data_IF_814611291783
#
_entry.id   IF_814611291783
#
_cell.length_a   1.000
_cell.length_b   1.000
_cell.length_c   1.000
_cell.angle_alpha   90.00
_cell.angle_beta   90.00
_cell.angle_gamma   90.00
#
_symmetry.space_group_name_H-M   'P 1'
#
loop_
_entity.id
_entity.type
_entity.pdbx_description
1 polymer ?
#
# COMPACT_ATOMS: atom_id res chain seq x y z
N UNK A 1 -17.64 6.35 -29.70
CA UNK A 1 -18.88 5.23 -29.69
C UNK A 1 -20.20 5.93 -29.09
N UNK A 2 -21.26 5.96 -29.51
CA UNK A 2 -22.29 6.81 -29.24
C UNK A 2 -22.26 6.35 -27.54
N UNK A 3 -22.74 7.46 -26.99
CA UNK A 3 -23.58 7.23 -25.28
C UNK A 3 -24.87 6.75 -26.04
N UNK A 4 -25.30 5.50 -26.20
CA UNK A 4 -26.93 5.07 -25.82
C UNK A 4 -27.38 5.41 -24.69
N UNK A 5 -28.06 6.29 -24.68
CA UNK A 5 -29.32 6.39 -23.37
C UNK A 5 -29.85 5.20 -23.07
N UNK A 6 -29.40 4.80 -21.66
CA UNK A 6 -29.87 2.92 -21.75
C UNK A 6 -31.37 3.79 -20.69
N UNK A 7 -32.56 3.16 -21.83
CA UNK A 7 -33.87 3.16 -21.33
C UNK A 7 -34.34 2.79 -20.31
N UNK A 8 -35.43 3.08 -19.39
CA UNK A 8 -36.16 1.85 -18.02
C UNK A 8 -35.68 0.80 -18.51
N UNK A 9 -36.40 0.35 -19.91
CA UNK A 9 -36.90 -0.85 -20.23
C UNK A 9 -35.41 -1.52 -20.59
N UNK A 10 -34.12 -1.02 -20.93
CA UNK A 10 -33.00 -1.27 -21.31
C UNK A 10 -32.48 -2.25 -19.70
N UNK A 11 -32.20 -1.42 -19.30
CA UNK A 11 -32.10 -1.50 -17.67
C UNK A 11 -32.82 -2.48 -17.04
N UNK A 12 -33.98 -2.94 -17.04
CA UNK A 12 -35.00 -3.43 -16.26
C UNK A 12 -34.45 -5.32 -17.23
N UNK A 13 -33.97 -5.21 -18.70
CA UNK A 13 -33.77 -6.37 -19.14
C UNK A 13 -32.56 -6.52 -19.15
N UNK A 14 -31.56 -5.76 -18.52
CA UNK A 14 -30.00 -6.50 -18.58
C UNK A 14 -30.46 -6.96 -16.81
N UNK A 15 -30.81 -6.07 -16.03
CA UNK A 15 -31.28 -6.96 -14.69
C UNK A 15 -31.99 -7.71 -14.86
N UNK A 16 -32.49 -8.23 -15.47
CA UNK A 16 -33.73 -10.10 -15.45
C UNK A 16 -32.16 -10.75 -16.22
N UNK A 17 -31.34 -10.36 -17.45
CA UNK A 17 -30.48 -11.14 -18.36
C UNK A 17 -29.43 -11.87 -16.92
N UNK A 18 -28.64 -10.70 -16.04
CA UNK A 18 -28.03 -10.99 -15.28
C UNK A 18 -28.51 -12.15 -14.27
N UNK A 19 -29.86 -12.03 -13.77
CA UNK A 19 -30.77 -12.65 -12.67
C UNK A 19 -30.93 -14.22 -13.25
N UNK A 20 -30.93 -14.04 -14.77
CA UNK A 20 -30.88 -15.41 -16.06
C UNK A 20 -29.37 -15.97 -15.59
N UNK A 21 -28.51 -15.81 -15.08
CA UNK A 21 -26.90 -15.88 -14.75
C UNK A 21 -26.12 -15.42 -16.30
N UNK A 22 -26.74 -14.57 -16.85
CA UNK A 22 -26.02 -13.85 -18.25
C UNK A 22 -24.99 -13.13 -17.57
N UNK A 23 -23.68 -13.66 -18.23
CA UNK A 23 -22.23 -12.72 -17.67
C UNK A 23 -22.82 -11.08 -18.24
N UNK A 24 -21.99 -10.30 -17.36
CA UNK A 24 -21.99 -8.63 -17.84
C UNK A 24 -21.62 -8.78 -19.35
N UNK A 25 -20.76 -9.48 -19.59
CA UNK A 25 -19.39 -9.29 -20.65
C UNK A 25 -20.42 -9.63 -21.82
N UNK A 26 -21.52 -10.77 -21.76
CA UNK A 26 -22.11 -11.07 -22.77
C UNK A 26 -23.62 -10.22 -23.15
N UNK A 27 -23.83 -9.70 -22.55
CA UNK A 27 -25.19 -8.71 -22.22
C UNK A 27 -24.53 -7.27 -22.93
N UNK A 28 -23.28 -6.70 -22.31
CA UNK A 28 -22.38 -5.53 -23.44
C UNK A 28 -22.06 -5.89 -24.43
N UNK A 29 -21.39 -7.27 -24.78
CA UNK A 29 -21.44 -7.65 -25.96
C UNK A 29 -22.58 -7.77 -27.32
N UNK A 30 -23.60 -8.28 -26.82
CA UNK A 30 -25.15 -8.68 -27.52
C UNK A 30 -25.56 -6.96 -27.86
N UNK A 31 -25.61 -6.13 -26.96
CA UNK A 31 -26.52 -4.96 -26.99
C UNK A 31 -25.42 -3.87 -27.02
N UNK A 32 -24.26 -4.13 -27.38
CA UNK A 32 -23.03 -3.09 -27.89
C UNK A 32 -22.80 -1.82 -27.48
N UNK A 33 -23.00 -1.79 -26.35
CA UNK A 33 -22.48 -0.96 -25.13
C UNK A 33 -21.27 -1.51 -24.31
N UNK A 34 -20.91 -0.41 -23.70
CA UNK A 34 -19.79 -0.74 -22.97
C UNK A 34 -19.92 -1.77 -21.59
N UNK A 35 -19.62 -2.18 -21.22
CA UNK A 35 -19.63 -3.27 -19.87
C UNK A 35 -20.03 -2.31 -18.31
N UNK A 36 -18.89 -1.38 -18.59
CA UNK A 36 -19.29 -0.13 -17.25
C UNK A 36 -20.67 -0.41 -17.12
N UNK A 37 -21.21 0.24 -18.31
CA UNK A 37 -22.52 0.92 -18.34
C UNK A 37 -23.40 0.00 -18.07
N UNK A 38 -23.51 -0.86 -18.52
CA UNK A 38 -23.88 -2.63 -17.74
C UNK A 38 -23.95 -2.70 -16.41
N UNK A 39 -22.89 -2.99 -15.72
CA UNK A 39 -22.22 -2.69 -14.31
C UNK A 39 -23.12 -1.84 -13.68
N UNK A 40 -23.16 -0.54 -14.34
CA UNK A 40 -24.11 0.25 -13.30
C UNK A 40 -25.54 0.37 -13.62
N UNK A 41 -25.83 0.16 -14.26
CA UNK A 41 -26.93 -0.31 -14.37
C UNK A 41 -27.80 -1.70 -13.64
N UNK A 42 -27.00 -2.67 -13.98
CA UNK A 42 -27.41 -3.92 -13.17
C UNK A 42 -27.39 -3.28 -11.40
N UNK A 43 -26.08 -2.73 -11.19
CA UNK A 43 -25.79 -2.35 -9.63
C UNK A 43 -26.87 -1.29 -9.04
N UNK A 44 -27.75 -0.43 -10.13
CA UNK A 44 -28.24 0.57 -9.34
C UNK A 44 -27.22 1.98 -9.28
N UNK A 45 -26.95 2.39 -10.17
CA UNK A 45 -25.73 3.11 -9.85
C UNK A 45 -26.19 4.06 -11.42
N UNK A 46 -27.73 3.98 -11.92
CA UNK A 46 -28.74 4.81 -12.84
C UNK A 46 -29.54 5.73 -12.45
N UNK A 47 -29.68 6.87 -12.96
CA UNK A 47 -30.68 8.24 -12.87
C UNK A 47 -32.35 7.67 -12.59
N UNK A 48 -32.45 6.80 -13.36
CA UNK A 48 -33.56 6.45 -13.51
C UNK A 48 -34.39 5.25 -12.45
N UNK A 49 -35.34 5.10 -12.41
CA UNK A 49 -36.12 4.14 -11.41
C UNK A 49 -36.72 3.15 -12.56
N UNK A 50 -36.14 2.05 -11.97
CA UNK A 50 -36.62 0.74 -13.00
C UNK A 50 -37.24 -0.51 -12.07
N UNK A 51 -38.24 -0.79 -12.77
CA UNK A 51 -38.89 -1.93 -12.08
C UNK A 51 -38.64 -3.36 -11.06
N UNK A 52 -37.68 -3.65 -12.34
CA UNK A 52 -36.51 -4.71 -11.32
C UNK A 52 -35.38 -4.15 -10.40
N UNK A 53 -35.32 -4.83 -9.23
CA UNK A 53 -34.36 -4.28 -8.18
C UNK A 53 -33.22 -4.18 -8.80
N UNK A 54 -32.07 -3.50 -7.95
CA UNK A 54 -31.01 -3.35 -8.55
C UNK A 54 -29.88 -4.70 -7.36
N UNK A 55 -29.20 -5.19 -8.51
CA UNK A 55 -28.56 -6.23 -7.83
C UNK A 55 -27.36 -5.91 -6.98
N UNK A 56 -27.67 -5.70 -5.55
CA UNK A 56 -26.48 -5.41 -4.86
C UNK A 56 -25.50 -6.62 -5.17
N UNK A 57 -23.87 -6.14 -5.01
CA UNK A 57 -22.86 -7.08 -5.49
C UNK A 57 -23.04 -8.30 -4.88
N UNK A 58 -23.00 -9.80 -5.18
CA UNK A 58 -23.02 -10.92 -4.54
C UNK A 58 -21.78 -10.75 -3.07
N UNK A 59 -20.86 -9.63 -3.36
CA UNK A 59 -20.01 -9.76 -1.80
C UNK A 59 -20.51 -8.93 -0.41
N UNK A 60 -21.79 -8.04 -1.31
CA UNK A 60 -22.19 -7.26 -0.11
C UNK A 60 -23.80 -7.49 0.26
N UNK A 61 -23.99 -8.43 -0.75
CA UNK A 61 -25.68 -9.22 0.22
C UNK A 61 -25.76 -9.72 1.52
N UNK A 62 -26.26 -9.90 2.24
CA UNK A 62 -25.95 -10.46 3.86
C UNK A 62 -26.38 -12.44 2.69
N UNK A 63 -25.88 -13.46 3.78
CA UNK A 63 -26.25 -14.49 3.32
C UNK A 63 -27.57 -14.96 3.63
N UNK A 64 -28.41 -15.35 2.99
CA UNK A 64 -29.76 -15.43 3.60
C UNK A 64 -29.75 -17.35 4.12
N UNK A 65 -31.11 -17.98 4.89
CA UNK A 65 -31.27 -18.40 5.29
C UNK A 65 -30.84 -20.10 4.18
N UNK A 66 -31.93 -19.18 3.35
CA UNK A 66 -31.81 -20.87 2.10
C UNK A 66 -30.11 -21.50 1.64
N UNK A 67 -29.42 -19.79 1.59
CA UNK A 67 -27.81 -19.76 0.63
C UNK A 67 -27.23 -20.45 1.95
N UNK A 68 -27.07 -20.29 3.47
CA UNK A 68 -26.62 -21.01 4.37
C UNK A 68 -26.47 -22.42 4.70
N UNK A 69 -28.10 -22.67 4.28
CA UNK A 69 -27.95 -24.06 4.25
C UNK A 69 -27.56 -24.87 2.83
N UNK A 70 -27.80 -24.27 1.71
CA UNK A 70 -26.80 -24.26 0.41
C UNK A 70 -25.03 -24.39 0.86
N UNK A 71 -24.72 -23.80 1.55
CA UNK A 71 -23.13 -23.39 1.80
C UNK A 71 -22.96 -24.95 2.51
N UNK A 72 -23.86 -25.06 3.71
CA UNK A 72 -23.49 -26.24 4.63
C UNK A 72 -23.84 -27.96 4.01
N UNK A 73 -24.61 -27.90 3.13
CA UNK A 73 -24.77 -29.07 2.27
C UNK A 73 -23.73 -29.79 1.55
N UNK A 74 -22.86 -27.96 0.75
CA UNK A 74 -22.15 -28.23 0.08
C UNK A 74 -20.76 -28.83 0.43
N UNK A 75 -20.32 -28.14 1.81
CA UNK A 75 -19.43 -28.56 2.59
C UNK A 75 -19.43 -29.88 3.22
N UNK A 76 -20.57 -30.23 3.76
CA UNK A 76 -21.04 -31.63 3.80
C UNK A 76 -20.86 -32.84 2.54
N UNK A 77 -21.12 -32.43 1.43
CA UNK A 77 -20.59 -33.59 0.59
C UNK A 77 -18.96 -33.45 -0.22
N UNK A 78 -18.17 -32.85 0.32
CA UNK A 78 -17.07 -32.64 0.55
C UNK A 78 -15.70 -31.50 -0.29
N UNK A 79 -17.29 -30.38 -0.67
CA UNK A 79 -16.67 -29.39 -1.01
C UNK A 79 -15.52 -28.76 -0.54
N UNK A 80 -14.77 -28.29 -0.55
CA UNK A 80 -13.70 -27.74 0.08
C UNK A 80 -14.08 -25.59 0.28
N UNK A 81 -13.63 -25.09 1.61
CA UNK A 81 -13.97 -23.50 1.60
C UNK A 81 -13.86 -22.77 0.45
N UNK A 82 -12.63 -23.12 -0.22
CA UNK A 82 -11.82 -22.30 -0.96
C UNK A 82 -12.62 -22.57 -2.37
N UNK A 83 -13.11 -23.88 -2.85
CA UNK A 83 -14.18 -23.92 -4.10
C UNK A 83 -15.10 -23.22 -3.50
N UNK A 84 -15.82 -23.22 -2.62
CA UNK A 84 -17.16 -22.16 -2.09
C UNK A 84 -16.35 -21.03 -2.03
N UNK A 85 -15.54 -20.79 -2.14
CA UNK A 85 -14.90 -19.05 -1.60
C UNK A 85 -15.34 -18.68 -3.40
N UNK A 86 -14.47 -19.40 -3.96
CA UNK A 86 -14.18 -19.04 -5.44
C UNK A 86 -15.28 -18.95 -6.41
N UNK A 87 -16.51 -19.63 -6.06
CA UNK A 87 -17.86 -20.39 -6.52
C UNK A 87 -18.87 -19.18 -6.56
N UNK A 88 -18.54 -18.86 -5.23
CA UNK A 88 -19.73 -18.02 -4.64
C UNK A 88 -19.25 -16.42 -4.72
N UNK A 89 -18.07 -16.35 -4.89
CA UNK A 89 -17.66 -15.05 -4.63
C UNK A 89 -17.66 -14.39 -3.63
N UNK A 90 -17.79 -15.22 -2.15
CA UNK A 90 -18.24 -14.52 -1.00
C UNK A 90 -16.39 -14.52 -0.14
N UNK A 91 -16.86 -13.45 0.45
CA UNK A 91 -15.43 -13.10 1.52
C UNK A 91 -15.22 -14.24 2.37
N UNK A 92 -14.16 -14.71 2.53
CA UNK A 92 -13.19 -16.01 3.67
C UNK A 92 -14.13 -16.03 4.34
N UNK A 93 -13.83 -14.59 5.54
CA UNK A 93 -14.55 -14.32 6.92
C UNK A 93 -16.14 -14.58 7.27
N UNK A 94 -17.11 -13.94 5.94
CA UNK A 94 -18.28 -14.19 5.40
C UNK A 94 -18.87 -15.88 5.71
N UNK A 95 -17.85 -16.72 4.79
CA UNK A 95 -18.06 -18.35 4.35
C UNK A 95 -17.47 -18.74 5.90
N UNK A 96 -16.66 -18.51 6.83
CA UNK A 96 -16.54 -19.08 7.86
C UNK A 96 -17.33 -18.93 9.00
N UNK A 97 -18.11 -17.59 9.10
CA UNK A 97 -18.86 -17.64 10.04
C UNK A 97 -20.52 -18.28 9.76
N UNK A 98 -20.78 -18.32 8.35
CA UNK A 98 -21.73 -19.61 8.11
C UNK A 98 -21.41 -21.04 7.74
N UNK A 99 -20.53 -21.11 7.46
CA UNK A 99 -20.02 -23.03 7.38
C UNK A 99 -19.69 -23.50 9.10
N UNK A 100 -19.17 -22.28 10.12
CA UNK A 100 -18.60 -22.51 11.16
C UNK A 100 -20.38 -22.54 12.67
N UNK A 101 -21.41 -22.25 11.85
CA UNK A 101 -22.44 -22.19 12.83
C UNK A 101 -23.02 -20.80 13.07
N UNK A 102 -21.88 -19.90 12.80
CA UNK A 102 -22.30 -18.56 13.69
C UNK A 102 -23.11 -17.36 12.77
N UNK A 103 -24.22 -17.86 12.63
CA UNK A 103 -25.13 -17.48 11.82
C UNK A 103 -26.04 -16.87 12.71
N UNK A 104 -27.15 -15.86 12.60
CA UNK A 104 -28.06 -15.51 13.02
C UNK A 104 -29.29 -16.01 13.00
N UNK A 105 -29.37 -17.09 11.76
CA UNK A 105 -30.71 -17.29 11.24
C UNK A 105 -30.98 -18.56 12.19
N UNK A 106 -31.98 -18.88 12.40
CA UNK A 106 -33.32 -20.27 13.00
C UNK A 106 -32.68 -21.48 12.47
N UNK A 107 -32.28 -22.22 13.32
CA UNK A 107 -31.89 -23.87 12.96
C UNK A 107 -31.75 -23.64 11.57
N UNK A 108 -30.60 -23.86 10.97
CA UNK A 108 -30.37 -24.09 9.47
C UNK A 108 -29.64 -25.12 9.40
N UNK A 109 -30.43 -26.39 8.99
CA UNK A 109 -30.12 -27.63 8.39
C UNK A 109 -28.92 -27.83 7.45
N UNK A 110 -28.29 -28.81 7.75
CA UNK A 110 -26.57 -28.75 7.09
C UNK A 110 -25.94 -29.39 8.77
N UNK A 111 -24.64 -30.13 7.81
CA UNK A 111 -23.02 -30.17 9.55
C UNK A 111 -22.74 -28.89 9.14
N UNK A 112 -22.19 -28.73 9.97
CA UNK A 112 -21.54 -27.14 10.50
C UNK A 112 -19.76 -27.83 10.57
N UNK A 113 -19.07 -27.43 10.02
CA UNK A 113 -17.93 -27.78 9.63
C UNK A 113 -17.08 -27.05 10.87
N UNK A 114 -16.45 -27.72 11.55
CA UNK A 114 -15.52 -27.47 13.15
C UNK A 114 -14.40 -26.07 12.29
N UNK A 115 -14.72 -25.04 13.48
CA UNK A 115 -14.25 -24.04 13.27
C UNK A 115 -12.59 -23.89 13.05
N UNK A 116 -11.79 -24.80 13.85
CA UNK A 116 -10.84 -24.98 13.72
C UNK A 116 -10.65 -25.74 12.10
N UNK A 117 -11.02 -26.71 11.70
CA UNK A 117 -11.00 -27.10 10.23
C UNK A 117 -10.99 -26.25 9.08
N UNK A 118 -11.91 -25.08 9.45
CA UNK A 118 -11.87 -24.04 8.84
C UNK A 118 -10.79 -23.02 8.47
N UNK A 119 -10.16 -23.27 9.81
CA UNK A 119 -8.32 -22.62 9.81
C UNK A 119 -7.37 -23.05 9.47
N UNK A 120 -7.91 -24.24 9.34
CA UNK A 120 -6.24 -25.61 9.25
C UNK A 120 -5.47 -24.70 7.56
N UNK A 121 -6.21 -23.45 6.69
CA UNK A 121 -5.50 -22.81 5.84
C UNK A 121 -4.14 -22.11 6.76
N UNK A 122 -3.77 -21.92 8.02
CA UNK A 122 -3.25 -21.50 8.86
C UNK A 122 -1.71 -22.59 9.71
N UNK A 123 -2.14 -23.61 9.83
CA UNK A 123 -1.72 -24.43 11.00
C UNK A 123 -0.24 -24.81 10.43
N UNK A 124 0.88 -24.48 10.39
CA UNK A 124 1.81 -24.71 10.19
C UNK A 124 2.37 -25.73 11.23
N UNK A 125 2.57 -27.25 10.92
CA UNK A 125 3.05 -28.33 11.90
C UNK A 125 4.03 -28.20 12.72
N UNK A 126 4.56 -28.74 13.78
CA UNK A 126 5.81 -28.79 14.28
C UNK A 126 7.05 -29.28 13.63
N UNK A 127 6.93 -30.03 12.26
CA UNK A 127 7.64 -31.06 11.27
C UNK A 127 7.90 -29.79 10.38
N UNK A 128 6.64 -28.67 9.98
CA UNK A 128 6.87 -28.13 8.81
C UNK A 128 7.98 -26.77 9.61
N UNK A 129 7.75 -26.46 11.02
CA UNK A 129 8.03 -25.32 11.51
C UNK A 129 9.61 -25.71 12.03
N UNK A 130 10.19 -27.31 11.87
CA UNK A 130 11.56 -27.51 11.80
C UNK A 130 12.04 -27.39 10.55
N UNK A 131 11.22 -27.35 9.28
CA UNK A 131 11.93 -27.65 8.47
C UNK A 131 12.47 -26.05 7.65
N UNK A 132 11.36 -25.38 8.07
CA UNK A 132 11.41 -24.17 7.86
C UNK A 132 12.49 -23.13 8.54
N UNK A 133 12.90 -23.65 10.03
CA UNK A 133 14.19 -23.16 10.43
C UNK A 133 15.42 -23.55 10.25
N UNK A 134 15.51 -25.32 9.70
CA UNK A 134 16.60 -25.34 8.97
C UNK A 134 16.35 -24.81 7.33
N UNK A 135 15.58 -24.77 6.77
CA UNK A 135 15.26 -24.73 5.30
C UNK A 135 15.96 -22.70 5.06
N UNK A 136 15.53 -22.11 6.29
CA UNK A 136 15.92 -20.61 6.16
C UNK A 136 17.48 -20.42 6.67
N UNK A 137 18.14 -21.03 7.50
CA UNK A 137 19.43 -21.21 7.92
C UNK A 137 20.23 -21.38 6.33
N UNK A 138 19.93 -22.63 5.75
CA UNK A 138 20.42 -23.21 4.55
C UNK A 138 20.36 -22.30 3.82
N UNK A 139 19.20 -21.37 3.30
CA UNK A 139 19.17 -20.40 2.37
C UNK A 139 19.65 -19.12 2.52
N UNK A 140 19.79 -18.78 3.68
CA UNK A 140 20.62 -17.84 4.52
C UNK A 140 19.85 -16.43 4.74
N UNK A 141 18.57 -16.70 3.98
CA UNK A 141 17.53 -15.63 4.61
C UNK A 141 16.07 -16.41 3.90
N UNK A 142 15.10 -15.38 4.87
CA UNK A 142 13.68 -15.77 4.99
C UNK A 142 13.24 -15.71 3.26
N UNK A 143 13.66 -14.66 2.20
CA UNK A 143 13.07 -14.68 1.10
C UNK A 143 13.04 -15.43 0.17
N UNK A 144 14.84 -16.04 0.04
CA UNK A 144 15.41 -16.73 -0.56
C UNK A 144 14.40 -18.39 -0.27
N UNK A 145 14.04 -19.03 1.04
CA UNK A 145 13.68 -19.94 1.52
C UNK A 145 12.05 -19.84 0.53
N UNK A 146 11.29 -18.76 0.79
CA UNK A 146 10.43 -18.80 0.57
C UNK A 146 9.72 -18.82 -0.69
N UNK A 147 10.68 -18.43 -1.66
CA UNK A 147 11.23 -18.45 -3.11
C UNK A 147 11.37 -19.96 -3.51
N UNK A 148 11.49 -20.84 -2.86
CA UNK A 148 11.88 -22.22 -3.15
C UNK A 148 10.52 -22.72 -2.96
N UNK A 149 9.56 -22.48 -2.07
CA UNK A 149 8.58 -23.54 -1.49
C UNK A 149 6.97 -22.48 -1.40
N UNK A 150 6.07 -23.37 -1.16
CA UNK A 150 4.68 -22.76 -1.73
C UNK A 150 4.15 -22.39 -0.12
N UNK A 151 5.18 -22.21 1.30
CA UNK A 151 4.94 -21.21 1.77
C UNK A 151 4.55 -19.59 1.64
N UNK A 152 3.56 -19.26 2.15
CA UNK A 152 3.54 -17.26 2.59
C UNK A 152 4.49 -16.99 3.29
N UNK A 153 5.46 -16.11 3.00
CA UNK A 153 6.39 -15.74 3.65
C UNK A 153 6.46 -15.31 4.80
N UNK A 154 4.99 -14.37 5.65
CA UNK A 154 4.70 -14.01 6.90
C UNK A 154 4.49 -15.48 8.12
N UNK A 155 4.21 -16.55 6.93
CA UNK A 155 3.66 -17.69 7.62
C UNK A 155 5.18 -18.53 8.24
N UNK A 156 6.29 -18.02 7.43
CA UNK A 156 7.95 -18.57 7.53
C UNK A 156 8.08 -17.65 8.33
N UNK A 157 8.18 -16.60 7.95
CA UNK A 157 8.83 -15.60 8.91
C UNK A 157 8.58 -15.51 10.47
N UNK A 158 7.32 -15.95 11.26
CA UNK A 158 6.75 -16.03 12.25
C UNK A 158 7.16 -17.33 12.66
N UNK A 159 7.16 -18.20 12.01
CA UNK A 159 7.60 -19.96 13.01
C UNK A 159 9.47 -19.81 13.10
N UNK A 160 10.09 -19.01 11.73
CA UNK A 160 11.48 -19.19 12.02
C UNK A 160 11.56 -18.30 13.20
N UNK A 161 11.12 -16.79 13.60
CA UNK A 161 11.42 -16.24 14.24
C UNK A 161 10.70 -16.92 15.96
N UNK A 162 10.17 -17.74 16.10
CA UNK A 162 9.36 -18.42 17.25
C UNK A 162 8.41 -18.52 17.64
N UNK A 163 7.94 -17.47 17.12
CA UNK A 163 6.54 -17.24 17.59
C UNK A 163 5.04 -18.13 16.97
N UNK A 164 5.29 -19.48 17.35
CA UNK A 164 4.58 -20.28 17.22
C UNK A 164 4.57 -21.22 18.31
N UNK A 165 3.24 -21.98 19.15
CA UNK A 165 2.51 -22.60 19.85
C UNK A 165 3.23 -24.19 19.83
N UNK A 166 3.90 -24.39 19.29
CA UNK A 166 4.54 -25.75 19.26
C UNK A 166 6.19 -25.93 19.09
N UNK A 167 6.51 -27.34 20.10
CA UNK A 167 8.05 -27.38 20.45
C UNK A 167 8.28 -27.66 19.46
N UNK A 168 9.82 -27.61 19.50
CA UNK A 168 10.80 -28.03 17.83
C UNK A 168 11.95 -27.42 18.15
N UNK A 169 13.02 -29.21 18.54
CA UNK A 169 14.40 -29.02 18.77
C UNK A 169 15.54 -28.00 18.06
N UNK A 170 14.51 -27.60 16.93
CA UNK A 170 15.79 -26.38 16.16
C UNK A 170 15.57 -25.33 16.94
N UNK A 171 15.99 -24.39 17.72
CA UNK A 171 15.85 -23.18 18.06
C UNK A 171 15.68 -21.95 17.40
N UNK A 172 14.47 -20.98 17.43
CA UNK A 172 14.50 -20.12 16.24
C UNK A 172 15.58 -19.10 16.66
N UNK A 173 15.45 -19.00 14.49
CA UNK A 173 16.28 -17.51 14.43
C UNK A 173 17.29 -17.00 15.72
N UNK A 174 18.33 -17.01 16.19
CA UNK A 174 18.78 -15.85 17.08
C UNK A 174 18.22 -14.67 16.35
N UNK A 175 17.30 -13.98 16.93
CA UNK A 175 17.51 -12.32 16.41
C UNK A 175 19.11 -12.20 17.34
N UNK A 176 19.86 -12.28 16.24
CA UNK A 176 21.09 -11.08 16.64
C UNK A 176 20.92 -10.18 17.01
N UNK A 177 20.81 -9.79 18.49
CA UNK A 177 21.01 -8.79 19.45
C UNK A 177 21.54 -7.76 18.58
N UNK A 178 20.69 -6.89 18.12
CA UNK A 178 20.90 -5.26 17.36
C UNK A 178 22.59 -5.60 17.77
N UNK A 179 23.11 -5.24 16.96
CA UNK A 179 24.76 -4.90 17.14
C UNK A 179 24.57 -3.85 17.09
N UNK A 180 24.88 -3.07 18.43
CA UNK A 180 24.41 -1.67 18.95
C UNK A 180 24.54 -0.65 17.51
N UNK A 181 23.97 -0.28 17.48
CA UNK A 181 23.74 1.02 15.95
C UNK A 181 25.23 1.22 15.87
N UNK A 182 25.78 1.04 14.77
CA UNK A 182 26.95 1.36 14.15
C UNK A 182 27.13 3.09 14.19
N UNK A 183 27.87 3.50 15.60
CA UNK A 183 28.72 4.43 15.76
C UNK A 183 28.90 5.24 14.83
N UNK A 184 28.58 6.42 14.53
CA UNK A 184 29.30 7.48 13.45
C UNK A 184 30.64 7.20 13.13
N UNK A 185 31.55 7.13 14.04
CA UNK A 185 32.69 6.61 14.29
C UNK A 185 33.25 5.52 13.50
N UNK A 186 32.94 4.51 13.92
CA UNK A 186 32.95 2.91 13.34
C UNK A 186 32.29 3.29 11.62
N UNK A 187 31.55 3.89 11.43
CA UNK A 187 30.90 4.25 10.01
C UNK A 187 31.81 4.79 8.95
N UNK A 188 32.46 5.67 10.01
CA UNK A 188 33.60 6.57 9.55
C UNK A 188 34.93 6.12 9.16
N UNK A 189 35.21 4.98 10.12
CA UNK A 189 36.33 4.40 10.14
C UNK A 189 36.25 3.01 8.84
N UNK A 190 35.18 2.27 9.06
CA UNK A 190 34.67 1.29 7.81
C UNK A 190 34.81 1.81 6.44
N UNK A 191 34.03 3.83 6.34
CA UNK A 191 34.43 4.36 5.08
C UNK A 191 36.26 4.23 4.81
N UNK A 192 36.50 4.73 5.86
CA UNK A 192 38.35 5.19 5.70
C UNK A 192 39.02 3.90 5.27
N UNK A 193 38.44 2.71 5.93
CA UNK A 193 39.14 0.98 5.48
C UNK A 193 39.11 0.91 4.21
N UNK A 194 38.00 1.38 3.82
CA UNK A 194 37.21 0.46 2.59
C UNK A 194 38.06 1.51 1.21
N UNK A 195 38.22 2.37 1.38
CA UNK A 195 39.31 3.80 0.67
C UNK A 195 40.59 2.90 0.40
N UNK A 196 41.32 2.49 1.04
CA UNK A 196 42.62 1.98 1.61
C UNK A 196 43.08 1.10 0.26
N UNK A 197 41.84 0.47 -0.71
CA UNK A 197 42.25 0.07 -1.83
C UNK A 197 41.61 -1.12 -2.38
N UNK A 198 41.55 -1.35 -3.85
CA UNK A 198 40.53 -3.03 -3.86
C UNK A 198 40.82 -3.98 -3.51
N UNK A 199 41.75 -4.34 -2.03
CA UNK A 199 42.33 -5.08 -1.54
C UNK A 199 41.33 -5.43 -0.08
N UNK A 200 40.80 -4.35 0.03
CA UNK A 200 39.98 -4.04 1.02
C UNK A 200 38.19 -4.72 0.91
N UNK A 201 38.00 -6.26 1.24
CA UNK A 201 36.76 -6.36 1.46
C UNK A 201 35.67 -6.12 1.64
N UNK A 202 34.28 -6.40 1.49
CA UNK A 202 33.31 -6.53 2.60
C UNK A 202 33.34 -7.40 3.33
N UNK A 203 33.71 -8.85 3.15
CA UNK A 203 33.90 -9.71 4.40
C UNK A 203 34.71 -9.55 5.23
N UNK A 204 36.57 -8.97 5.02
CA UNK A 204 37.26 -8.37 6.04
C UNK A 204 36.61 -7.29 7.18
N UNK A 205 35.90 -6.59 6.41
CA UNK A 205 35.29 -5.29 7.32
C UNK A 205 34.05 -5.63 8.33
N UNK A 206 33.62 -6.51 7.62
CA UNK A 206 32.64 -7.32 8.79
C UNK A 206 32.83 -8.21 9.53
N UNK A 207 33.90 -8.79 9.82
CA UNK A 207 35.11 -9.29 10.41
C UNK A 207 36.09 -8.67 11.23
N UNK A 208 36.05 -7.53 10.93
CA UNK A 208 37.19 -6.31 11.52
C UNK A 208 36.52 -5.21 12.34
N UNK A 209 35.08 -5.09 12.01
CA UNK A 209 34.24 -3.95 12.80
C UNK A 209 33.15 -4.74 13.16
N UNK A 210 32.65 -6.32 13.54
CA UNK A 210 32.03 -6.74 13.93
C UNK A 210 30.59 -6.50 13.51
N UNK A 211 30.21 -5.58 12.58
CA UNK A 211 28.44 -5.66 12.18
C UNK A 211 28.52 -6.95 10.70
N UNK A 212 27.22 -7.36 10.44
CA UNK A 212 26.72 -7.74 9.13
C UNK A 212 27.80 -7.81 7.82
N UNK A 213 27.77 -8.29 7.29
CA UNK A 213 28.57 -7.89 6.06
C UNK A 213 27.01 -6.75 5.20
N UNK A 214 26.20 -7.00 5.14
CA UNK A 214 24.92 -6.57 5.12
C UNK A 214 24.69 -5.11 5.08
N UNK A 215 25.30 -5.30 6.67
CA UNK A 215 25.08 -3.92 7.48
C UNK A 215 26.78 -2.95 7.07
N UNK A 216 27.75 -3.59 7.00
CA UNK A 216 29.12 -2.68 6.02
C UNK A 216 28.63 -2.45 4.76
N UNK A 217 27.85 -3.28 3.94
CA UNK A 217 27.75 -2.42 2.75
C UNK A 217 26.46 -1.46 2.37
N UNK A 218 25.60 -1.37 3.62
CA UNK A 218 25.06 -0.25 3.62
C UNK A 218 25.74 0.94 4.07
N UNK A 219 26.28 0.79 4.84
CA UNK A 219 27.40 1.44 5.50
C UNK A 219 28.15 2.27 4.35
N UNK A 220 28.85 1.56 3.56
CA UNK A 220 29.19 1.90 2.27
C UNK A 220 28.69 2.00 1.56
N UNK A 221 27.85 2.13 1.04
CA UNK A 221 26.46 2.58 0.10
C UNK A 221 26.06 3.89 0.60
N UNK A 222 26.56 4.41 1.71
CA UNK A 222 25.90 5.58 2.17
C UNK A 222 24.51 5.68 2.23
N UNK A 223 23.68 4.29 2.85
CA UNK A 223 22.22 4.22 3.37
C UNK A 223 22.22 4.12 4.50
N UNK A 224 22.70 4.66 5.43
CA UNK A 224 22.99 4.49 6.71
C UNK A 224 21.86 5.50 7.25
N UNK A 225 21.32 5.13 8.51
CA UNK A 225 20.11 6.02 9.27
C UNK A 225 20.70 7.18 9.99
N UNK A 226 21.74 6.80 10.24
CA UNK A 226 22.61 8.15 10.45
C UNK A 226 23.22 9.22 9.78
N UNK A 227 23.65 10.43 9.99
CA UNK A 227 24.21 11.74 8.79
C UNK A 227 25.47 11.36 8.65
N UNK A 228 25.66 11.08 7.08
CA UNK A 228 26.99 11.00 7.14
C UNK A 228 28.36 12.26 7.84
N UNK A 229 28.79 11.38 8.82
CA UNK A 229 29.57 12.26 9.38
C UNK A 229 30.80 12.98 8.68
N UNK A 230 31.13 14.16 8.44
CA UNK A 230 31.86 14.84 7.44
C UNK A 230 33.05 13.89 6.72
N UNK A 231 32.26 13.66 5.57
CA UNK A 231 33.01 13.45 4.95
C UNK A 231 32.74 14.22 3.19
N UNK A 232 32.59 15.21 3.14
CA UNK A 232 32.41 16.51 2.15
C UNK A 232 32.89 15.26 0.99
N UNK A 233 33.29 14.27 -0.27
CA UNK A 233 34.14 14.35 -0.99
C UNK A 233 34.11 15.43 -1.89
N UNK A 234 35.03 16.16 -1.48
CA UNK A 234 35.77 17.08 -2.07
C UNK A 234 36.65 17.00 -3.06
N UNK A 235 36.92 15.89 -3.92
CA UNK A 235 37.24 15.29 -5.15
C UNK A 235 36.74 14.43 -6.01
N UNK A 236 36.37 15.50 -7.04
CA UNK A 236 35.44 14.54 -8.51
C UNK A 236 36.10 13.64 -9.08
N UNK A 237 37.59 13.00 -8.23
CA UNK A 237 38.28 11.96 -9.01
C UNK A 237 37.84 10.58 -8.04
N UNK A 238 36.50 10.02 -7.60
CA UNK A 238 36.58 9.04 -6.56
C UNK A 238 35.04 8.66 -7.40
N UNK A 239 34.21 9.62 -8.06
CA UNK A 239 33.06 8.84 -8.47
C UNK A 239 33.37 8.57 -9.96
N UNK A 240 34.06 8.53 -10.52
CA UNK A 240 34.53 8.39 -12.29
C UNK A 240 34.78 6.78 -12.64
N UNK A 241 35.32 5.95 -11.19
CA UNK A 241 36.02 4.62 -11.54
C UNK A 241 34.34 3.74 -11.34
N UNK A 242 33.12 4.41 -10.90
CA UNK A 242 32.21 3.81 -10.15
C UNK A 242 31.01 4.04 -11.27
N UNK A 243 31.40 4.85 -12.36
CA UNK A 243 30.52 5.11 -13.77
C UNK A 243 31.14 3.94 -15.03
N UNK A 244 32.56 3.95 -14.82
CA UNK A 244 32.98 3.39 -16.14
C UNK A 244 33.11 1.81 -15.98
N UNK A 245 32.83 1.47 -14.97
CA UNK A 245 32.99 -0.06 -14.70
C UNK A 245 32.11 -0.70 -15.93
N UNK A 246 30.71 -0.22 -16.26
CA UNK A 246 29.59 -0.70 -17.12
C UNK A 246 29.45 -0.32 -18.12
N UNK A 247 30.39 0.04 -19.30
CA UNK A 247 30.18 0.15 -20.19
C UNK A 247 30.67 -0.38 -21.79
N UNK A 248 29.42 -1.80 -21.62
CA UNK A 248 28.63 -2.74 -23.15
C UNK A 248 30.14 -3.51 -23.94
N UNK A 249 29.17 -4.32 -24.36
CA UNK A 249 29.10 -3.83 -26.08
C UNK A 249 27.37 -4.07 -26.47
N UNK A 250 27.22 -2.96 -27.42
CA UNK A 250 26.48 -2.76 -27.96
C UNK A 250 25.46 -4.01 -28.73
N UNK A 251 24.55 -4.09 -28.08
CA UNK A 251 23.47 -4.66 -29.49
C UNK A 251 22.42 -3.19 -29.79
N UNK A 252 22.40 -3.13 -30.86
CA UNK A 252 21.22 -2.18 -32.22
C UNK A 252 19.58 -2.17 -31.18
N UNK A 253 19.76 -0.81 -30.83
CA UNK A 253 18.12 -0.47 -30.50
C UNK A 253 17.47 -0.34 -31.66
N UNK A 254 16.19 -0.66 -31.97
CA UNK A 254 15.54 -0.25 -32.29
C UNK A 254 13.99 0.18 -31.78
N UNK A 255 12.87 0.81 -31.80
CA UNK A 255 12.58 1.28 -30.47
C UNK A 255 11.01 0.96 -31.07
N UNK A 256 9.79 -0.12 -29.98
CA UNK A 256 8.17 -0.23 -30.41
C UNK A 256 8.06 -0.88 -28.85
N UNK A 257 6.82 -0.40 -27.97
CA UNK A 257 6.27 -0.31 -27.26
C UNK A 257 6.86 -1.25 -26.25
N UNK A 258 7.18 -0.43 -25.13
CA UNK A 258 6.23 0.11 -24.11
C UNK A 258 5.27 -0.49 -23.46
N UNK A 259 5.44 -0.76 -22.30
CA UNK A 259 4.33 -1.25 -20.91
C UNK A 259 2.99 -0.56 -20.65
N UNK A 260 2.15 -1.41 -19.72
CA UNK A 260 0.65 -0.61 -18.92
C UNK A 260 1.72 -1.29 -17.45
N UNK A 261 1.48 -0.02 -16.45
CA UNK A 261 1.14 -0.10 -15.33
C UNK A 261 0.06 -0.06 -14.47
N UNK A 262 -0.40 -0.82 -14.10
CA UNK A 262 -1.84 -1.40 -13.25
C UNK A 262 -1.65 -1.23 -11.65
N UNK A 263 -1.62 -0.19 -11.24
CA UNK A 263 -2.13 -0.49 -9.29
C UNK A 263 -2.46 1.37 -9.50
N UNK A 264 -3.72 1.60 -10.00
CA UNK A 264 -4.38 2.57 -8.96
C UNK A 264 -5.73 2.10 -8.91
N UNK A 265 -6.50 1.46 -7.60
CA UNK A 265 -8.20 1.94 -7.51
C UNK A 265 -7.47 1.74 -5.96
N UNK A 266 -7.52 3.09 -5.77
CA UNK A 266 -8.54 3.94 -4.96
C UNK A 266 -8.08 5.60 -4.83
N UNK A 267 -7.61 5.95 -6.08
CA UNK A 267 -7.57 7.64 -6.39
C UNK A 267 -8.43 7.90 -7.05
N UNK A 268 -8.61 9.48 -6.57
CA UNK A 268 -9.78 10.06 -7.68
C UNK A 268 -10.14 9.72 -9.11
N UNK A 269 -10.98 9.21 -9.67
CA UNK A 269 -11.16 8.73 -10.79
C UNK A 269 -10.50 9.69 -12.05
N UNK A 270 -10.40 11.34 -12.01
CA UNK A 270 -9.71 11.85 -13.17
C UNK A 270 -8.75 12.37 -13.42
N UNK A 271 -7.60 11.15 -12.71
CA UNK A 271 -5.89 10.85 -12.90
C UNK A 271 -5.90 9.97 -13.61
N UNK A 272 -5.48 9.45 -14.65
CA UNK A 272 -4.65 8.29 -14.90
C UNK A 272 -3.49 9.28 -15.70
N UNK A 273 -2.12 8.98 -15.63
CA UNK A 273 -0.70 9.61 -15.93
C UNK A 273 -0.67 8.70 -17.22
N UNK A 274 0.09 9.38 -18.54
CA UNK A 274 -0.26 8.63 -19.83
C UNK A 274 1.04 8.39 -19.75
N UNK A 275 1.81 7.84 -19.09
CA UNK A 275 3.47 7.13 -19.27
C UNK A 275 3.38 5.84 -19.15
N UNK A 276 2.35 5.13 -20.17
CA UNK A 276 2.76 3.74 -20.89
C UNK A 276 3.49 3.90 -22.04
N UNK A 277 4.74 3.90 -21.77
CA UNK A 277 4.97 2.27 -21.55
C UNK A 277 6.66 1.89 -21.68
N UNK A 278 6.85 0.12 -20.57
CA UNK A 278 8.09 -0.69 -21.10
C UNK A 278 7.68 -2.68 -20.52
N UNK A 279 8.42 -3.52 -21.71
CA UNK A 279 7.82 -4.46 -21.08
C UNK A 279 7.52 -5.43 -19.71
N UNK A 280 6.49 -5.92 -19.70
CA UNK A 280 6.87 -6.63 -17.81
C UNK A 280 7.47 -7.22 -17.49
N UNK A 281 7.75 -6.69 -16.29
CA UNK A 281 8.68 -7.38 -15.19
C UNK A 281 7.87 -8.66 -14.58
N UNK A 282 9.17 -9.32 -13.71
CA UNK A 282 8.71 -10.33 -12.64
C UNK A 282 8.54 -9.97 -11.37
N UNK A 283 6.62 -10.33 -11.21
CA UNK A 283 6.19 -9.75 -9.83
C UNK A 283 6.25 -10.77 -8.87
N UNK A 284 6.75 -10.05 -7.47
CA UNK A 284 6.32 -10.81 -6.48
C UNK A 284 5.68 -10.13 -5.37
N UNK A 285 4.83 -10.62 -4.94
CA UNK A 285 3.64 -10.53 -3.60
C UNK A 285 3.73 -10.00 -2.59
N UNK A 286 3.90 -9.27 -2.08
CA UNK A 286 4.11 -8.28 -0.78
C UNK A 286 2.57 -8.08 -0.11
N UNK A 287 2.86 -8.15 1.56
CA UNK A 287 1.72 -8.00 2.50
C UNK A 287 2.28 -7.15 3.02
N UNK A 288 1.58 -5.78 2.53
CA UNK A 288 1.76 -4.73 4.02
C UNK A 288 0.69 -4.42 4.54
N UNK A 289 0.66 -3.43 5.37
CA UNK A 289 -0.39 -3.14 6.38
C UNK A 289 -0.36 -1.97 6.17
N UNK A 290 -1.49 -1.29 5.79
CA UNK A 290 -1.79 0.30 5.27
C UNK A 290 -3.18 0.80 5.93
N UNK A 291 -2.23 2.35 6.46
CA UNK A 291 -3.13 2.93 7.39
C UNK A 291 -4.50 3.39 6.25
N UNK A 292 -5.74 2.72 6.81
CA UNK A 292 -7.04 3.32 5.83
C UNK A 292 -7.36 4.95 6.66
N UNK A 293 -6.91 5.60 5.02
CA UNK A 293 -6.85 6.90 5.18
C UNK A 293 -8.54 7.39 4.56
N UNK A 294 -9.37 8.29 5.56
CA UNK A 294 -10.68 8.63 5.04
C UNK A 294 -10.70 9.54 3.19
N UNK A 295 -11.04 8.78 2.25
CA UNK A 295 -10.84 9.30 1.37
C UNK A 295 -12.13 10.33 1.07
N UNK A 296 -13.09 10.38 1.42
CA UNK A 296 -14.24 11.43 1.96
C UNK A 296 -13.52 12.58 2.60
N UNK A 297 -13.40 12.59 3.53
CA UNK A 297 -12.76 13.55 4.26
C UNK A 297 -12.10 14.28 3.63
N UNK A 298 -10.91 13.68 2.39
CA UNK A 298 -9.98 13.98 1.86
C UNK A 298 -10.85 14.89 0.65
N UNK A 299 -11.33 14.13 0.21
CA UNK A 299 -12.32 15.06 -0.90
C UNK A 299 -13.32 16.32 -0.79
N UNK A 300 -14.01 15.86 0.47
CA UNK A 300 -14.74 17.14 1.03
C UNK A 300 -13.85 18.54 0.85
N UNK A 301 -12.97 18.51 2.07
CA UNK A 301 -11.87 19.13 2.26
C UNK A 301 -11.24 20.04 0.81
N UNK A 302 -10.71 19.10 -0.23
CA UNK A 302 -10.60 19.86 -1.22
C UNK A 302 -11.25 20.57 -2.04
N UNK A 303 -12.44 19.74 -1.73
CA UNK A 303 -13.50 20.71 -3.00
C UNK A 303 -13.91 22.10 -2.03
N UNK A 304 -13.92 22.05 -0.89
CA UNK A 304 -14.12 23.32 0.39
C UNK A 304 -13.01 24.41 -0.15
N UNK A 305 -12.09 24.22 -0.59
CA UNK A 305 -11.11 25.02 -1.13
C UNK A 305 -11.32 25.11 -2.46
N UNK A 306 -11.62 24.55 -3.59
CA UNK A 306 -11.91 25.06 -4.70
C UNK A 306 -10.64 24.12 -5.37
N UNK A 307 -10.26 23.29 -4.62
CA UNK A 307 -8.57 22.70 -4.90
C UNK A 307 -7.85 23.72 -5.23
N UNK A 308 -7.51 24.80 -4.54
CA UNK A 308 -6.47 25.97 -4.38
C UNK A 308 -6.03 25.51 -3.37
N UNK A 309 -4.17 25.90 -3.03
CA UNK A 309 -3.59 25.51 -1.97
C UNK A 309 -3.74 26.46 -1.05
N UNK A 310 -4.09 26.26 0.23
CA UNK A 310 -3.91 27.02 0.63
C UNK A 310 -2.65 28.12 1.37
N UNK A 311 -1.36 27.68 1.19
CA UNK A 311 -0.24 28.40 1.12
C UNK A 311 -0.04 29.68 0.09
N UNK A 312 0.01 29.17 -1.26
CA UNK A 312 0.07 30.29 -2.20
C UNK A 312 -1.30 30.58 -3.07
N UNK A 313 -2.27 29.86 -2.90
CA UNK A 313 -3.60 30.23 -3.97
C UNK A 313 -3.70 29.56 -4.97
N UNK A 314 -2.76 28.91 -5.50
CA UNK A 314 -2.30 28.49 -7.06
C UNK A 314 -3.37 27.43 -6.74
N UNK A 315 -4.17 26.93 -8.14
CA UNK A 315 -5.10 26.26 -8.38
C UNK A 315 -4.06 25.18 -9.49
N UNK A 316 -3.71 23.98 -9.34
CA UNK A 316 -3.29 23.17 -10.09
C UNK A 316 -3.85 22.76 -11.17
N UNK A 317 -3.99 22.17 -12.67
CA UNK A 317 -4.90 21.22 -13.60
C UNK A 317 -4.29 20.36 -13.72
N UNK A 318 -5.27 19.24 -13.95
CA UNK A 318 -4.44 17.81 -14.10
C UNK A 318 -4.64 17.70 -15.85
N UNK A 319 -4.43 16.68 -16.68
CA UNK A 319 -4.38 16.64 -17.85
C UNK A 319 -5.66 16.78 -19.03
N UNK A 320 -7.00 16.87 -18.29
CA UNK A 320 -8.32 17.30 -18.68
C UNK A 320 -8.62 18.78 -18.13
N UNK A 321 -7.87 19.21 -17.34
CA UNK A 321 -8.60 20.79 -17.37
C UNK A 321 -8.83 21.24 -15.67
N UNK A 322 -8.78 19.34 -14.94
CA UNK A 322 -10.02 19.60 -13.72
C UNK A 322 -8.57 19.89 -12.94
N UNK A 323 -9.41 21.21 -11.97
CA UNK A 323 -8.81 21.35 -10.85
C UNK A 323 -7.96 20.04 -9.68
N UNK A 324 -6.50 20.55 -10.13
CA UNK A 324 -6.34 19.62 -8.85
C UNK A 324 -5.10 19.85 -7.44
N UNK A 325 -5.51 19.36 -6.53
CA UNK A 325 -4.38 20.03 -5.02
C UNK A 325 -4.62 18.08 -4.23
N UNK A 326 -3.67 18.69 -3.41
CA UNK A 326 -3.55 17.15 -2.21
C UNK A 326 -3.96 17.64 -1.02
N UNK A 327 -4.71 16.02 -0.35
CA UNK A 327 -4.72 16.96 0.93
C UNK A 327 -3.72 16.02 1.70
N UNK A 328 -2.97 16.99 2.53
CA UNK A 328 -1.67 16.66 3.75
C UNK A 328 -2.32 16.29 5.00
N UNK A 329 -2.12 15.62 5.66
CA UNK A 329 -2.40 15.37 7.17
C UNK A 329 -1.27 16.34 7.87
N UNK A 330 -1.53 17.50 8.83
CA UNK A 330 -0.46 18.35 9.57
C UNK A 330 0.31 17.25 10.31
N UNK A 331 -0.65 16.73 11.29
CA UNK A 331 0.33 15.75 11.73
C UNK A 331 0.01 14.35 11.20
N UNK A 332 1.50 13.46 10.95
CA UNK A 332 1.22 12.54 9.94
C UNK A 332 0.38 11.07 10.61
N UNK A 333 -0.14 10.44 9.97
CA UNK A 333 -0.89 9.45 10.78
C UNK A 333 -0.04 8.29 10.75
N UNK A 334 -0.53 7.49 12.37
CA UNK A 334 0.57 6.00 12.24
C UNK A 334 1.91 6.48 13.06
N UNK A 335 1.89 4.90 13.13
CA UNK A 335 3.40 5.57 14.06
C UNK A 335 5.02 5.99 13.28
N UNK A 336 5.50 6.69 13.88
CA UNK A 336 5.65 7.26 15.36
C UNK A 336 4.71 8.28 15.34
N UNK A 337 4.03 9.00 15.12
CA UNK A 337 3.56 10.42 14.67
C UNK A 337 1.80 10.17 15.22
N UNK A 338 1.19 8.48 14.72
CA UNK A 338 -0.24 8.88 15.37
C UNK A 338 -1.16 9.25 15.20
N UNK A 339 -1.25 10.88 14.59
CA UNK A 339 -2.24 12.03 14.03
C UNK A 339 -2.99 11.18 13.91
N UNK A 340 -4.29 11.83 14.38
CA UNK A 340 -5.81 11.64 13.94
C UNK A 340 -6.21 11.74 12.38
N UNK A 341 -7.60 10.93 12.26
CA UNK A 341 -7.82 11.12 10.53
C UNK A 341 -8.96 11.96 10.53
N UNK A 342 -8.78 13.32 10.73
CA UNK A 342 -9.70 14.04 11.09
C UNK A 342 -9.75 15.82 10.36
N UNK A 343 -10.88 16.35 10.05
CA UNK A 343 -10.70 17.35 9.30
C UNK A 343 -9.69 18.85 9.82
N UNK A 344 -9.49 18.73 10.95
CA UNK A 344 -8.90 19.46 11.88
C UNK A 344 -7.44 19.36 11.63
N UNK A 345 -6.89 18.26 11.07
CA UNK A 345 -5.41 17.58 10.70
C UNK A 345 -5.38 17.50 9.46
N UNK A 346 -5.95 18.33 8.45
CA UNK A 346 -5.85 18.00 7.04
C UNK A 346 -5.42 19.50 6.51
N UNK A 347 -4.45 19.91 5.20
CA UNK A 347 -4.20 21.14 4.78
C UNK A 347 -4.64 20.70 3.68
N UNK A 348 -4.94 21.62 1.91
CA UNK A 348 -5.04 21.25 1.01
C UNK A 348 -3.83 22.41 0.33
N UNK A 349 -3.31 21.79 -0.46
CA UNK A 349 -2.15 21.93 -0.72
C UNK A 349 -1.65 21.74 -1.92
N UNK A 350 -0.95 22.14 -2.83
CA UNK A 350 -0.40 21.99 -4.25
C UNK A 350 1.12 20.96 -3.97
N UNK A 351 1.51 20.12 -5.10
CA UNK A 351 2.53 19.26 -4.75
C UNK A 351 3.64 19.67 -3.85
N UNK A 352 4.19 21.10 -4.81
CA UNK A 352 5.49 21.31 -3.85
C UNK A 352 5.32 21.88 -2.69
N UNK A 353 4.43 23.16 -2.20
CA UNK A 353 3.95 23.15 -0.77
C UNK A 353 3.16 21.54 -0.23
N UNK A 354 3.07 20.70 -0.36
CA UNK A 354 2.71 18.91 0.31
C UNK A 354 4.34 18.83 0.60
N UNK A 355 4.85 18.34 -0.51
CA UNK A 355 6.88 17.76 -0.68
C UNK A 355 7.17 19.11 0.78
N UNK A 356 6.81 20.55 0.66
CA UNK A 356 7.91 21.14 1.45
C UNK A 356 7.20 21.21 3.13
N UNK A 357 6.13 20.51 3.35
CA UNK A 357 5.67 20.82 4.27
C UNK A 357 5.94 19.43 4.97
N UNK A 358 5.85 18.02 4.05
CA UNK A 358 6.26 16.71 4.55
C UNK A 358 7.78 17.18 5.11
N UNK A 359 8.66 17.70 4.44
CA UNK A 359 9.75 18.01 4.91
C UNK A 359 10.34 19.06 6.07
N UNK A 360 9.53 19.47 6.45
CA UNK A 360 9.53 20.64 7.62
C UNK A 360 10.00 22.09 6.71
N UNK A 361 9.91 22.24 5.60
CA UNK A 361 10.63 23.36 5.01
C UNK A 361 9.27 24.24 4.95
N UNK A 362 8.25 24.49 5.31
CA UNK A 362 6.97 24.95 5.25
C UNK A 362 6.83 25.33 7.06
N UNK A 363 6.39 25.98 7.80
CA UNK A 363 5.94 26.45 9.00
C UNK A 363 4.60 26.97 8.75
N UNK A 364 3.19 26.68 9.52
CA UNK A 364 2.42 27.16 10.10
C UNK A 364 2.18 27.97 11.90
N UNK A 365 2.47 28.94 12.18
CA UNK A 365 2.34 29.63 13.34
C UNK A 365 0.98 28.64 13.50
N UNK A 366 0.86 28.42 14.92
CA UNK A 366 -0.28 27.71 15.25
C UNK A 366 -1.46 29.00 15.78
N UNK A 367 -1.23 30.18 16.65
CA UNK A 367 -1.42 31.33 17.18
C UNK A 367 -1.69 31.73 15.87
N UNK A 368 -1.39 32.53 14.99
CA UNK A 368 -1.63 33.77 14.38
C UNK A 368 -2.08 32.54 12.78
N UNK A 369 -1.53 31.47 12.39
CA UNK A 369 -1.83 31.23 10.90
C UNK A 369 -0.36 31.27 10.67
N UNK A 370 0.76 32.65 10.62
CA UNK A 370 1.65 32.51 9.72
C UNK A 370 2.38 31.24 9.02
N UNK A 371 2.45 31.57 7.73
CA UNK A 371 3.46 31.01 7.13
C UNK A 371 4.96 31.67 7.18
N UNK A 372 5.98 30.27 7.53
CA UNK A 372 6.96 30.67 7.69
C UNK A 372 7.91 29.47 6.37
N UNK A 373 8.46 30.33 5.07
CA UNK A 373 8.88 29.46 4.33
C UNK A 373 10.07 29.43 4.06
N UNK A 374 10.92 28.81 3.71
CA UNK A 374 12.23 28.73 4.11
C UNK A 374 12.77 28.79 2.62
N UNK A 375 12.37 28.06 1.60
CA UNK A 375 12.78 28.47 -0.03
C UNK A 375 11.71 29.26 -0.69
N UNK A 376 10.70 30.15 -0.32
CA UNK A 376 9.90 30.76 -1.02
C UNK A 376 9.49 32.07 -0.71
N UNK A 377 10.05 33.02 -0.95
CA UNK A 377 9.78 34.36 0.08
C UNK A 377 8.39 35.21 -0.29
N UNK A 378 7.78 34.66 -1.06
CA UNK A 378 6.56 34.67 -1.63
C UNK A 378 5.76 34.36 -1.21
N UNK A 379 5.77 33.55 -0.37
CA UNK A 379 4.37 32.57 0.35
C UNK A 379 5.07 33.09 2.02
N UNK A 380 6.35 33.47 2.51
CA UNK A 380 6.98 33.76 3.91
C UNK A 380 6.29 35.18 4.22
N UNK A 381 5.82 34.97 5.53
CA UNK A 381 4.90 36.00 6.35
C UNK A 381 3.71 36.26 5.70
N UNK A 382 3.19 35.45 4.51
CA UNK A 382 1.35 35.31 4.64
C UNK A 382 1.08 34.63 5.78
N UNK A 383 -0.63 34.77 5.54
CA UNK A 383 -1.44 33.92 6.02
C UNK A 383 -1.78 32.57 5.37
N UNK A 384 -1.98 31.30 6.33
CA UNK A 384 -2.78 30.42 5.54
C UNK A 384 -3.97 30.79 5.23
N UNK A 385 -4.89 30.71 4.18
CA UNK A 385 -6.06 30.80 3.77
C UNK A 385 -6.74 29.77 4.76
N UNK A 386 -7.57 30.13 5.12
CA UNK A 386 -8.73 29.22 6.14
C UNK A 386 -9.87 29.51 5.64
N UNK A 387 -10.69 28.79 5.90
CA UNK A 387 -12.75 28.95 5.51
C UNK A 387 -13.32 28.83 6.59
N UNK A 388 -14.32 29.41 7.34
CA UNK A 388 -15.09 29.35 8.54
C UNK A 388 -15.23 28.06 9.20
N UNK A 389 -16.18 27.07 7.86
CA UNK A 389 -16.09 25.69 8.07
C UNK A 389 -15.33 24.36 7.98
N UNK A 390 -13.60 25.16 8.36
CA UNK A 390 -12.83 24.56 8.10
C UNK A 390 -11.39 25.11 9.15
N UNK A 391 -11.30 24.92 10.72
CA UNK A 391 -10.47 25.45 11.05
C UNK A 391 -9.20 24.23 11.34
N UNK A 392 -7.73 24.68 10.94
CA UNK A 392 -6.88 23.36 11.45
C UNK A 392 -6.75 23.78 12.99
N UNK A 393 -6.34 22.39 13.44
CA UNK A 393 -6.01 22.42 14.89
C UNK A 393 -4.93 22.70 15.18
N UNK A 394 -4.74 24.26 16.20
CA UNK A 394 -3.38 25.02 16.62
C UNK A 394 -2.46 23.60 17.31
N UNK A 395 -2.95 22.53 18.16
CA UNK A 395 -1.76 21.82 18.34
C UNK A 395 -1.42 20.78 17.50
N UNK A 396 -2.35 20.20 16.26
CA UNK A 396 -1.57 19.52 15.23
C UNK A 396 -0.48 20.79 14.57
N UNK A 397 -0.54 21.89 14.48
CA UNK A 397 0.08 22.76 13.59
C UNK A 397 1.49 22.83 14.41
N UNK A 398 1.10 22.78 15.62
CA UNK A 398 2.59 23.15 16.75
C UNK A 398 3.04 21.65 16.66
N UNK A 399 2.34 20.73 16.66
CA UNK A 399 3.08 19.37 16.66
C UNK A 399 4.03 19.41 15.54
N UNK A 400 3.39 19.37 13.98
CA UNK A 400 4.31 19.73 13.54
C UNK A 400 5.83 21.09 13.44
N UNK A 401 5.57 22.13 13.76
CA UNK A 401 6.55 22.37 14.27
C UNK A 401 7.74 22.40 15.11
N UNK A 402 7.18 21.28 16.35
CA UNK A 402 8.20 21.09 17.28
C UNK A 402 8.91 19.97 16.68
N UNK A 403 8.06 18.82 15.85
CA UNK A 403 8.21 17.75 15.70
C UNK A 403 9.09 17.34 14.54
N UNK A 404 8.46 17.73 13.10
CA UNK A 404 8.62 17.86 11.60
C UNK A 404 9.88 18.69 11.35
N UNK A 405 9.49 20.11 12.13
CA UNK A 405 10.30 21.46 11.18
C UNK A 405 11.64 21.49 12.33
N UNK A 406 11.83 20.73 13.55
CA UNK A 406 12.72 21.35 14.37
C UNK A 406 13.58 20.37 14.51
N UNK A 407 13.52 19.22 13.16
CA UNK A 407 15.00 18.75 13.31
C UNK A 407 16.11 19.00 12.48
N UNK A 408 16.07 19.83 11.93
CA UNK A 408 16.57 20.28 10.78
C UNK A 408 17.86 21.26 12.09
N UNK A 409 17.57 21.85 13.24
CA UNK A 409 18.53 22.79 13.87
C UNK A 409 19.65 22.14 14.74
N UNK A 410 19.60 20.78 15.13
CA UNK A 410 20.71 19.71 16.06
C UNK A 410 21.72 18.82 14.37
#
# INVERSE_FOLDING_TARGET
MSELEVSEDICDEWRRRHNRNESLFSIARDDDVIRATVRNHVSGECDHTANVDPIAAAASRPVGEMECTALRRRAAAGESPDELAKETGRRWKTLVRHLSGNCEHPDTEGVTVARETLLERTNVTAEQCATFRRGVEEAGNVLAYTEATEHEYQTVLRHVNGECNHDVDIPPRERRERSGDVSETECAAMRARYREGPNVTLEMLADEFTPSKGTVERHIRFTCSHPPGDLLVTSVDGVQDLLEGTAEPETTYQPESVASLDSVTDGDPTEAAADLATPEPDRVETTQSRIVRNTTLAREVKALYGHSCQICGDVRRGPGGDPYAEAHHIRPLGAPHDGPDELENILVLCPNHHADFDYGRVVVDSETLTVQHHDESAVDGEKLTVVDSHNPSSAHLQYHAETIASQESS
#
